data_IF_117668440644
#
_entry.id   IF_117668440644
#
_cell.length_a   1.000
_cell.length_b   1.000
_cell.length_c   1.000
_cell.angle_alpha   90.00
_cell.angle_beta   90.00
_cell.angle_gamma   90.00
#
_symmetry.space_group_name_H-M   'P 1'
#
loop_
_entity.id
_entity.type
_entity.pdbx_description
1 polymer ?
#
# COMPACT_ATOMS: atom_id res chain seq x y z
N UNK A 1 47.67 33.96 -22.00
CA UNK A 1 48.14 32.30 -21.36
C UNK A 1 47.89 32.40 -20.02
N UNK A 2 47.00 31.10 -19.61
CA UNK A 2 46.65 30.60 -17.97
C UNK A 2 46.26 31.85 -16.81
N UNK A 3 45.15 31.37 -16.54
CA UNK A 3 44.75 30.43 -16.03
C UNK A 3 43.48 30.16 -15.58
N UNK A 4 42.64 29.44 -16.08
CA UNK A 4 41.04 28.83 -15.79
C UNK A 4 41.37 28.14 -14.12
N UNK A 5 41.14 28.64 -12.66
CA UNK A 5 40.62 27.86 -12.15
C UNK A 5 39.45 26.78 -12.24
N UNK A 6 39.66 26.08 -12.66
CA UNK A 6 38.71 24.44 -12.41
C UNK A 6 39.25 23.98 -11.15
N UNK A 7 38.47 23.77 -10.49
CA UNK A 7 37.96 23.10 -9.49
C UNK A 7 37.29 23.11 -8.57
N UNK A 8 36.40 22.09 -7.59
CA UNK A 8 36.14 21.51 -6.40
C UNK A 8 35.03 22.72 -5.46
N UNK A 9 33.93 22.41 -5.91
CA UNK A 9 32.84 22.75 -4.86
C UNK A 9 31.70 21.28 -5.35
N UNK A 10 32.42 20.22 -4.41
CA UNK A 10 30.97 19.17 -4.14
C UNK A 10 29.88 19.93 -3.27
N UNK A 11 28.95 19.67 -3.80
CA UNK A 11 27.35 20.48 -3.14
C UNK A 11 28.01 20.37 -1.54
N UNK A 12 27.81 20.89 -0.55
CA UNK A 12 28.03 20.74 0.82
C UNK A 12 26.52 19.90 0.90
N UNK A 13 26.48 19.12 2.11
CA UNK A 13 25.71 18.45 2.38
C UNK A 13 24.62 19.43 3.16
N UNK A 14 24.27 20.85 2.64
CA UNK A 14 23.62 21.68 3.46
C UNK A 14 22.29 20.24 3.87
N UNK A 15 21.62 20.58 5.42
CA UNK A 15 20.84 19.97 5.65
C UNK A 15 19.51 19.83 4.55
N UNK A 16 19.03 19.10 3.73
CA UNK A 16 17.63 19.28 3.28
C UNK A 16 17.12 20.01 4.53
N UNK A 17 16.67 21.49 4.48
CA UNK A 17 15.79 21.87 5.21
C UNK A 17 14.48 20.98 4.95
N UNK A 18 13.13 20.40 5.67
CA UNK A 18 12.33 19.37 4.99
C UNK A 18 11.74 20.34 4.55
N UNK A 19 11.55 20.58 2.65
CA UNK A 19 10.43 21.62 1.86
C UNK A 19 9.58 21.67 2.86
N UNK A 20 9.11 23.29 3.44
CA UNK A 20 8.07 23.76 4.45
C UNK A 20 6.87 23.51 3.14
N UNK A 21 6.11 22.19 3.71
CA UNK A 21 4.92 22.48 2.71
C UNK A 21 4.43 23.85 2.39
N UNK A 22 4.15 24.21 1.54
CA UNK A 22 3.80 25.55 1.23
C UNK A 22 2.55 26.29 1.91
N UNK A 23 1.69 25.73 2.20
CA UNK A 23 0.48 25.58 3.09
C UNK A 23 0.38 24.23 4.17
N UNK A 24 -0.02 24.58 5.63
CA UNK A 24 -0.33 24.40 6.67
C UNK A 24 -1.55 23.31 6.47
N UNK A 25 -1.21 21.81 6.75
CA UNK A 25 -2.19 20.88 6.56
C UNK A 25 -3.62 21.03 7.26
N UNK A 26 -4.39 21.55 6.42
CA UNK A 26 -5.91 21.69 7.16
C UNK A 26 -6.04 20.97 8.41
N UNK A 27 -6.84 21.39 9.45
CA UNK A 27 -7.24 20.81 10.46
C UNK A 27 -7.86 19.46 10.78
N UNK A 28 -8.60 19.38 9.26
CA UNK A 28 -9.12 17.82 9.32
C UNK A 28 -8.12 16.45 8.82
N UNK A 29 -6.91 17.34 8.28
CA UNK A 29 -5.73 15.87 7.75
C UNK A 29 -5.09 15.82 9.38
N UNK A 30 -5.73 14.58 10.52
CA UNK A 30 -5.17 14.14 10.98
C UNK A 30 -5.22 13.00 11.74
N UNK A 31 -4.32 12.32 12.52
CA UNK A 31 -4.52 10.55 12.69
C UNK A 31 -5.38 10.55 14.13
N UNK A 32 -6.54 10.02 14.00
CA UNK A 32 -7.47 10.34 14.94
C UNK A 32 -6.72 8.79 15.94
N UNK A 33 -6.23 7.86 15.66
CA UNK A 33 -5.99 6.71 16.60
C UNK A 33 -4.50 6.41 17.00
N UNK A 34 -3.24 6.87 15.95
CA UNK A 34 -2.46 6.75 16.56
C UNK A 34 -1.52 6.07 14.72
N UNK A 35 -0.47 5.93 14.82
CA UNK A 35 0.44 4.97 13.73
C UNK A 35 -0.02 3.62 13.40
N UNK A 36 -0.49 3.21 12.07
CA UNK A 36 -1.19 1.87 12.05
C UNK A 36 0.16 0.86 11.54
N UNK A 37 0.38 -0.51 11.82
CA UNK A 37 1.20 -1.22 11.22
C UNK A 37 0.68 -1.88 9.39
N UNK A 38 1.47 -1.19 9.05
CA UNK A 38 0.89 -1.67 7.49
C UNK A 38 1.36 -3.02 6.98
N UNK A 39 1.95 -3.71 7.64
CA UNK A 39 2.71 -5.36 7.13
C UNK A 39 1.30 -5.79 7.95
N UNK A 40 1.33 -5.98 9.08
CA UNK A 40 -0.18 -6.71 9.78
C UNK A 40 -1.05 -6.59 9.26
N UNK A 41 -1.44 -5.25 8.60
CA UNK A 41 -2.80 -4.46 8.47
C UNK A 41 -3.51 -5.13 7.19
N UNK A 42 -2.45 -5.19 6.44
CA UNK A 42 -2.12 -5.68 4.90
C UNK A 42 -2.25 -7.55 4.94
N UNK A 43 -1.42 -8.19 5.94
CA UNK A 43 -1.86 -9.39 6.28
C UNK A 43 -3.45 -9.83 6.30
N UNK A 44 -4.03 -9.00 7.71
CA UNK A 44 -4.94 -9.28 8.33
C UNK A 44 -6.10 -9.28 7.40
N UNK A 45 -6.09 -7.93 6.31
CA UNK A 45 -7.08 -7.98 5.73
C UNK A 45 -7.16 -8.89 4.24
N UNK A 46 -5.86 -9.22 3.80
CA UNK A 46 -5.96 -10.53 2.98
C UNK A 46 -6.75 -11.63 3.65
N UNK A 47 -5.79 -11.83 5.30
CA UNK A 47 -6.88 -13.26 5.55
C UNK A 47 -8.37 -12.90 5.35
N UNK A 48 -8.48 -12.16 5.87
CA UNK A 48 -10.06 -11.84 6.46
C UNK A 48 -10.40 -12.01 4.62
N UNK A 49 -10.01 -11.38 3.78
CA UNK A 49 -11.05 -11.73 2.14
C UNK A 49 -10.95 -12.88 1.79
N UNK A 50 -9.61 -13.67 1.85
CA UNK A 50 -9.59 -15.54 1.72
C UNK A 50 -10.73 -16.35 2.81
N UNK A 51 -10.87 -16.01 3.80
CA UNK A 51 -11.77 -16.51 4.98
C UNK A 51 -13.14 -16.53 4.29
N UNK A 52 -13.32 -15.10 4.09
CA UNK A 52 -14.76 -15.15 3.47
C UNK A 52 -15.15 -16.02 1.86
N UNK A 53 -13.77 -15.67 0.74
CA UNK A 53 -14.05 -16.27 -0.17
C UNK A 53 -13.85 -17.63 -0.67
N UNK A 54 -13.28 -18.46 0.39
CA UNK A 54 -13.44 -19.84 1.20
C UNK A 54 -14.46 -20.42 1.85
N UNK A 55 -15.06 -19.46 2.17
CA UNK A 55 -16.29 -19.94 3.02
C UNK A 55 -17.75 -19.92 1.79
N UNK A 56 -17.70 -19.08 1.47
CA UNK A 56 -18.32 -18.76 0.18
C UNK A 56 -18.11 -20.18 -0.95
N UNK A 57 -16.68 -20.07 -1.54
CA UNK A 57 -16.59 -21.39 -2.20
C UNK A 57 -16.80 -22.62 -1.77
N UNK A 58 -16.78 -23.01 -0.49
CA UNK A 58 -17.30 -24.00 -0.38
C UNK A 58 -18.93 -24.19 0.10
N UNK A 59 -19.47 -23.26 0.36
CA UNK A 59 -21.15 -22.87 0.38
C UNK A 59 -21.84 -23.28 -0.71
N UNK A 60 -20.96 -22.77 -1.91
CA UNK A 60 -21.67 -22.89 -3.29
C UNK A 60 -20.89 -23.93 -4.32
N UNK A 61 -19.45 -24.55 -3.94
CA UNK A 61 -19.28 -25.39 -4.48
C UNK A 61 -18.53 -24.59 -6.09
N UNK A 62 -18.33 -23.03 -6.21
CA UNK A 62 -18.01 -22.19 -7.01
C UNK A 62 -17.13 -21.27 -6.55
N UNK A 63 -16.21 -21.56 -7.38
CA UNK A 63 -14.81 -20.66 -7.48
C UNK A 63 -15.13 -19.41 -8.56
N UNK A 64 -15.75 -18.10 -7.57
CA UNK A 64 -15.77 -17.09 -7.78
C UNK A 64 -14.89 -16.26 -8.68
N UNK A 65 -13.35 -16.34 -7.69
CA UNK A 65 -12.46 -15.48 -8.61
C UNK A 65 -11.78 -16.27 -10.19
N UNK A 66 -12.12 -16.97 -10.44
CA UNK A 66 -12.06 -17.92 -11.63
C UNK A 66 -13.29 -18.10 -12.20
N UNK A 67 -14.09 -17.42 -12.17
CA UNK A 67 -15.78 -17.83 -12.30
C UNK A 67 -16.24 -18.66 -13.27
N UNK A 68 -15.97 -20.34 -12.40
CA UNK A 68 -16.08 -21.31 -12.63
C UNK A 68 -16.69 -22.41 -11.22
N UNK A 69 -17.62 -23.03 -12.26
CA UNK A 69 -18.35 -23.90 -10.82
C UNK A 69 -16.80 -25.13 -10.56
N UNK A 70 -17.16 -25.71 -9.35
CA UNK A 70 -16.17 -26.96 -8.56
C UNK A 70 -17.01 -28.09 -8.46
N UNK A 71 -17.01 -29.05 -8.63
CA UNK A 71 -17.53 -30.42 -8.32
C UNK A 71 -18.10 -30.25 -6.86
N UNK A 72 -19.44 -30.67 -6.65
CA UNK A 72 -20.15 -30.69 -4.91
C UNK A 72 -21.57 -30.77 -5.28
N UNK A 73 -22.68 -30.18 -4.49
CA UNK A 73 -23.53 -30.38 -4.46
C UNK A 73 -24.51 -29.54 -5.12
N UNK A 74 -24.26 -28.43 -5.72
CA UNK A 74 -24.99 -27.80 -6.83
C UNK A 74 -24.48 -27.80 -8.12
N UNK A 75 -24.85 -28.36 -8.90
CA UNK A 75 -24.96 -28.11 -10.30
C UNK A 75 -25.06 -27.29 -11.13
N UNK A 76 -23.77 -26.52 -11.67
CA UNK A 76 -24.12 -25.18 -12.04
C UNK A 76 -24.01 -25.22 -13.43
N UNK A 77 -25.16 -24.50 -14.35
CA UNK A 77 -24.98 -24.23 -16.06
C UNK A 77 -25.23 -22.78 -16.31
#
# INVERSE_FOLDING_TARGET
MSNVRVSNGSPSLERMDARQAEYPKPSACRNLFGPVNHEELTRDLEKHRRDMEEASQRKWNFDFQNHKPLEGKYEWQ
#
